data_IF_972289658590
#
_entry.id   IF_972289658590
#
_cell.length_a   1.000
_cell.length_b   1.000
_cell.length_c   1.000
_cell.angle_alpha   90.00
_cell.angle_beta   90.00
_cell.angle_gamma   90.00
#
_symmetry.space_group_name_H-M   'P 1'
#
loop_
_entity.id
_entity.type
_entity.pdbx_description
1 polymer ?
#
# COMPACT_ATOMS: atom_id res chain seq x y z
N UNK A 1 -76.69 -31.20 -123.44
CA UNK A 1 -77.37 -31.14 -122.00
C UNK A 1 -76.12 -31.94 -121.19
N UNK A 2 -76.77 -33.60 -121.81
CA UNK A 2 -75.92 -34.75 -120.72
C UNK A 2 -74.56 -34.75 -120.31
N UNK A 3 -73.78 -34.81 -121.74
CA UNK A 3 -72.40 -34.76 -121.89
C UNK A 3 -71.80 -33.39 -121.49
N UNK A 4 -72.52 -32.47 -121.23
CA UNK A 4 -71.84 -31.07 -120.53
C UNK A 4 -71.83 -30.92 -118.87
N UNK A 5 -73.10 -32.04 -118.49
CA UNK A 5 -73.16 -31.86 -117.03
C UNK A 5 -71.95 -33.18 -116.74
N UNK A 6 -71.60 -33.90 -117.35
CA UNK A 6 -70.83 -35.14 -117.33
C UNK A 6 -69.30 -34.66 -117.15
N UNK A 7 -69.15 -33.69 -118.25
CA UNK A 7 -67.96 -32.90 -118.06
C UNK A 7 -67.71 -31.82 -116.56
N UNK A 8 -68.81 -31.28 -116.37
CA UNK A 8 -68.72 -30.60 -115.27
C UNK A 8 -68.28 -31.26 -113.76
N UNK A 9 -69.22 -32.87 -113.85
CA UNK A 9 -68.37 -33.93 -112.79
C UNK A 9 -67.31 -34.50 -112.65
N UNK A 10 -66.63 -34.87 -113.59
CA UNK A 10 -65.16 -35.02 -114.39
C UNK A 10 -64.63 -33.92 -113.73
N UNK A 11 -64.57 -32.48 -113.83
CA UNK A 11 -63.96 -31.34 -113.30
C UNK A 11 -64.30 -31.32 -112.05
N UNK A 12 -64.76 -31.23 -111.16
CA UNK A 12 -65.18 -31.75 -110.16
C UNK A 12 -64.28 -32.82 -109.60
N UNK A 13 -64.66 -33.78 -110.06
CA UNK A 13 -63.53 -35.14 -109.73
C UNK A 13 -62.34 -34.72 -109.84
N UNK A 14 -61.75 -34.18 -110.47
CA UNK A 14 -60.45 -33.74 -110.60
C UNK A 14 -59.71 -32.91 -109.81
N UNK A 15 -60.42 -31.52 -109.72
CA UNK A 15 -60.56 -31.10 -108.41
C UNK A 15 -60.15 -31.27 -106.61
N UNK A 16 -61.44 -32.25 -107.14
CA UNK A 16 -61.48 -32.72 -105.36
C UNK A 16 -60.65 -34.31 -105.60
N UNK A 17 -59.74 -34.81 -106.39
CA UNK A 17 -58.45 -35.34 -106.44
C UNK A 17 -57.73 -34.71 -106.05
N UNK A 18 -57.05 -33.77 -106.70
CA UNK A 18 -55.91 -32.82 -106.81
C UNK A 18 -56.40 -32.22 -105.41
N UNK A 19 -57.13 -31.86 -104.56
CA UNK A 19 -56.86 -31.47 -103.24
C UNK A 19 -56.57 -32.61 -102.41
N UNK A 20 -57.08 -33.35 -102.26
CA UNK A 20 -57.21 -34.93 -102.14
C UNK A 20 -55.62 -34.80 -101.68
N UNK A 21 -54.52 -34.89 -103.23
CA UNK A 21 -53.42 -34.54 -103.09
C UNK A 21 -52.47 -34.06 -102.13
N UNK A 22 -52.82 -32.92 -101.92
CA UNK A 22 -52.27 -31.84 -101.83
C UNK A 22 -52.62 -31.85 -100.79
N UNK A 23 -53.71 -32.22 -99.74
CA UNK A 23 -54.08 -31.97 -98.32
C UNK A 23 -53.31 -33.31 -97.53
N UNK A 24 -53.15 -34.26 -98.67
CA UNK A 24 -52.24 -35.27 -98.22
C UNK A 24 -50.67 -35.24 -97.94
N UNK A 25 -50.30 -34.58 -99.10
CA UNK A 25 -48.99 -34.15 -99.11
C UNK A 25 -48.76 -32.91 -97.22
N UNK A 26 -49.46 -32.10 -97.48
CA UNK A 26 -49.68 -30.91 -96.26
C UNK A 26 -49.31 -31.94 -95.02
N UNK A 27 -50.34 -32.78 -95.01
CA UNK A 27 -50.48 -34.06 -93.90
C UNK A 27 -48.84 -34.15 -93.45
N UNK A 28 -48.33 -35.14 -95.08
CA UNK A 28 -47.50 -35.94 -94.49
C UNK A 28 -46.27 -34.54 -93.96
N UNK A 29 -46.32 -33.28 -94.40
CA UNK A 29 -45.33 -32.49 -94.15
C UNK A 29 -45.61 -32.29 -92.99
N UNK A 30 -46.97 -32.07 -92.35
CA UNK A 30 -47.05 -31.86 -90.84
C UNK A 30 -46.82 -32.78 -89.68
N UNK A 31 -46.70 -34.12 -90.68
CA UNK A 31 -46.41 -35.24 -89.60
C UNK A 31 -44.61 -35.43 -89.49
N UNK A 32 -43.89 -34.99 -90.33
CA UNK A 32 -42.13 -35.17 -90.23
C UNK A 32 -42.35 -34.23 -89.59
N UNK A 33 -42.63 -32.44 -89.80
CA UNK A 33 -42.30 -31.75 -88.78
C UNK A 33 -42.70 -31.92 -87.49
N UNK A 34 -43.85 -32.38 -87.08
CA UNK A 34 -43.94 -32.99 -85.93
C UNK A 34 -43.14 -34.17 -85.01
N UNK A 35 -42.44 -34.59 -86.09
CA UNK A 35 -41.62 -35.81 -85.82
C UNK A 35 -40.00 -35.39 -84.97
N UNK A 36 -39.81 -34.36 -86.42
CA UNK A 36 -38.59 -33.19 -86.15
C UNK A 36 -38.80 -32.50 -84.77
N UNK A 37 -39.92 -31.84 -84.85
CA UNK A 37 -40.24 -31.36 -83.44
C UNK A 37 -39.72 -31.95 -82.10
N UNK A 38 -40.58 -33.61 -82.09
CA UNK A 38 -40.50 -34.08 -80.71
C UNK A 38 -38.90 -34.90 -80.66
N UNK A 39 -37.79 -35.18 -81.66
CA UNK A 39 -36.95 -35.26 -81.72
C UNK A 39 -36.03 -34.24 -81.36
N UNK A 40 -36.22 -32.95 -81.07
CA UNK A 40 -35.52 -31.41 -80.75
C UNK A 40 -36.15 -31.39 -79.41
N UNK A 41 -37.06 -31.63 -78.56
CA UNK A 41 -37.57 -31.27 -77.06
C UNK A 41 -37.11 -32.92 -76.66
N UNK A 42 -36.95 -34.24 -77.52
CA UNK A 42 -35.82 -34.75 -76.55
C UNK A 42 -34.24 -34.53 -76.22
N UNK A 43 -33.67 -34.09 -77.47
CA UNK A 43 -32.43 -33.81 -77.16
C UNK A 43 -32.37 -32.80 -76.09
N UNK A 44 -33.29 -31.42 -75.99
CA UNK A 44 -33.03 -30.23 -75.36
C UNK A 44 -33.64 -30.94 -73.72
N UNK A 45 -34.77 -31.99 -73.41
CA UNK A 45 -35.17 -32.67 -72.51
C UNK A 45 -34.09 -33.16 -72.08
N UNK A 46 -32.78 -34.54 -72.85
CA UNK A 46 -32.27 -34.83 -72.26
C UNK A 46 -30.26 -34.24 -71.86
N UNK A 47 -30.35 -32.76 -72.24
CA UNK A 47 -29.53 -31.91 -72.19
C UNK A 47 -29.75 -30.96 -70.92
N UNK A 48 -31.02 -30.66 -70.14
CA UNK A 48 -31.64 -30.36 -69.66
C UNK A 48 -31.50 -30.79 -68.52
N UNK A 49 -31.84 -32.10 -68.47
CA UNK A 49 -31.71 -32.98 -67.47
C UNK A 49 -29.98 -32.91 -66.70
N UNK A 50 -29.32 -33.61 -68.03
CA UNK A 50 -27.54 -33.34 -67.58
C UNK A 50 -27.49 -32.21 -66.55
N UNK A 51 -27.98 -30.69 -67.34
CA UNK A 51 -27.67 -29.60 -66.24
C UNK A 51 -28.25 -29.97 -65.32
N UNK A 52 -29.37 -30.15 -65.10
CA UNK A 52 -29.98 -30.25 -63.97
C UNK A 52 -29.00 -31.32 -63.01
N UNK A 53 -28.98 -32.06 -63.39
CA UNK A 53 -27.95 -33.14 -62.24
C UNK A 53 -26.49 -32.77 -61.68
N UNK A 54 -25.78 -31.63 -63.10
CA UNK A 54 -24.37 -30.85 -62.74
C UNK A 54 -25.02 -30.19 -61.82
N UNK A 55 -25.43 -29.09 -61.93
CA UNK A 55 -26.37 -27.94 -61.05
C UNK A 55 -26.67 -28.82 -59.37
N UNK A 56 -27.16 -29.90 -59.12
CA UNK A 56 -27.76 -30.78 -58.21
C UNK A 56 -25.96 -31.21 -57.90
N UNK A 57 -25.12 -31.50 -57.88
CA UNK A 57 -24.07 -31.87 -57.79
C UNK A 57 -23.25 -30.50 -57.24
N UNK A 58 -23.29 -29.75 -57.93
CA UNK A 58 -22.14 -28.60 -57.75
C UNK A 58 -23.36 -27.57 -56.94
N UNK A 59 -24.61 -27.90 -56.16
CA UNK A 59 -25.04 -27.17 -54.99
C UNK A 59 -24.50 -28.17 -53.70
N UNK A 60 -24.42 -29.35 -54.01
CA UNK A 60 -24.15 -30.68 -52.67
C UNK A 60 -23.13 -29.92 -52.52
N UNK A 61 -21.76 -29.96 -53.32
CA UNK A 61 -20.25 -29.55 -53.26
C UNK A 61 -20.47 -28.71 -52.26
N UNK A 62 -21.22 -27.05 -53.17
CA UNK A 62 -20.41 -25.96 -52.67
C UNK A 62 -21.57 -26.20 -50.66
N UNK A 63 -22.60 -26.51 -50.58
CA UNK A 63 -22.78 -27.29 -49.05
C UNK A 63 -21.83 -27.54 -48.39
N UNK A 64 -21.86 -29.19 -48.62
CA UNK A 64 -20.28 -28.77 -48.12
C UNK A 64 -18.91 -28.52 -47.98
N UNK A 65 -18.80 -27.91 -48.94
CA UNK A 65 -17.76 -26.65 -48.50
C UNK A 65 -18.01 -26.09 -47.29
N UNK A 66 -19.38 -25.33 -47.78
CA UNK A 66 -19.92 -24.11 -46.76
C UNK A 66 -19.59 -24.73 -45.16
N UNK A 67 -20.24 -25.82 -44.81
CA UNK A 67 -19.80 -26.61 -44.33
C UNK A 67 -18.55 -26.70 -43.20
N UNK A 68 -17.33 -26.68 -44.06
CA UNK A 68 -16.36 -27.61 -43.85
C UNK A 68 -16.08 -25.93 -43.44
N UNK A 69 -15.97 -25.14 -44.13
CA UNK A 69 -15.74 -23.50 -43.84
C UNK A 69 -15.89 -22.80 -42.59
N UNK A 70 -17.23 -23.60 -42.34
CA UNK A 70 -17.71 -23.39 -40.71
C UNK A 70 -17.27 -23.52 -39.68
N UNK A 71 -16.72 -24.73 -40.19
CA UNK A 71 -16.05 -26.00 -39.04
C UNK A 71 -14.40 -25.32 -38.84
N UNK A 72 -14.29 -24.91 -39.77
CA UNK A 72 -12.77 -24.22 -39.71
C UNK A 72 -12.61 -22.97 -39.19
N UNK A 73 -13.30 -22.33 -39.51
CA UNK A 73 -14.02 -20.83 -38.57
C UNK A 73 -14.50 -20.83 -37.39
N UNK A 74 -14.53 -21.87 -36.62
CA UNK A 74 -15.45 -22.19 -35.45
C UNK A 74 -14.30 -22.66 -34.61
N UNK A 75 -13.09 -23.68 -35.23
CA UNK A 75 -11.61 -23.86 -34.57
C UNK A 75 -11.13 -22.81 -34.57
N UNK A 76 -10.66 -22.12 -35.42
CA UNK A 76 -9.97 -20.75 -35.69
C UNK A 76 -10.20 -19.72 -34.30
N UNK A 77 -11.87 -19.54 -34.48
CA UNK A 77 -12.07 -18.39 -33.34
C UNK A 77 -11.66 -19.31 -31.91
N UNK A 78 -11.63 -20.68 -31.69
CA UNK A 78 -11.48 -21.36 -30.52
C UNK A 78 -10.12 -20.89 -30.34
N UNK A 79 -9.40 -21.20 -30.89
CA UNK A 79 -7.87 -21.28 -30.77
C UNK A 79 -7.43 -19.77 -30.69
N UNK A 80 -8.20 -19.16 -31.33
CA UNK A 80 -7.70 -17.23 -31.17
C UNK A 80 -8.35 -17.10 -29.41
N UNK A 81 -9.10 -17.59 -29.08
CA UNK A 81 -9.74 -17.51 -27.74
C UNK A 81 -9.03 -18.11 -26.45
N UNK A 82 -8.51 -19.29 -26.98
CA UNK A 82 -7.50 -19.85 -26.36
C UNK A 82 -5.95 -19.40 -26.14
N UNK A 83 -5.44 -18.63 -27.11
CA UNK A 83 -4.45 -17.50 -27.16
C UNK A 83 -4.50 -16.24 -26.69
N UNK A 84 -5.95 -15.85 -26.11
CA UNK A 84 -6.03 -14.47 -25.91
C UNK A 84 -6.02 -15.01 -24.52
N UNK A 85 -6.41 -15.86 -23.90
CA UNK A 85 -6.31 -16.52 -22.69
C UNK A 85 -4.94 -16.81 -22.17
N UNK A 86 -4.08 -16.98 -22.89
CA UNK A 86 -2.78 -17.62 -22.65
C UNK A 86 -1.80 -16.74 -22.77
N UNK A 87 -2.26 -15.61 -22.99
CA UNK A 87 -1.75 -13.88 -23.29
C UNK A 87 -1.92 -13.40 -21.73
N UNK A 88 -3.41 -13.55 -21.32
CA UNK A 88 -3.60 -12.70 -20.17
C UNK A 88 -3.01 -13.83 -19.03
N UNK A 89 -2.47 -15.12 -19.21
CA UNK A 89 -2.02 -16.25 -18.14
C UNK A 89 -0.34 -15.74 -18.23
N UNK A 90 -0.10 -15.90 -19.06
CA UNK A 90 1.73 -15.26 -19.07
C UNK A 90 1.84 -13.55 -18.80
N UNK A 91 0.58 -12.24 -18.99
CA UNK A 91 1.19 -11.46 -18.11
C UNK A 91 1.24 -11.38 -16.91
N UNK A 92 0.03 -12.13 -16.12
CA UNK A 92 0.22 -12.24 -14.89
C UNK A 92 1.01 -13.16 -14.30
N UNK A 93 2.04 -13.93 -14.93
CA UNK A 93 3.21 -14.75 -14.21
C UNK A 93 4.03 -13.72 -14.76
N UNK A 94 4.17 -12.90 -15.64
CA UNK A 94 5.35 -11.96 -15.17
C UNK A 94 5.26 -11.24 -14.14
N UNK A 95 4.34 -10.32 -14.31
CA UNK A 95 3.89 -9.23 -12.97
C UNK A 95 4.69 -10.53 -11.63
N UNK A 96 3.97 -11.28 -11.52
CA UNK A 96 4.07 -12.25 -10.28
C UNK A 96 5.74 -12.60 -10.32
N UNK A 97 6.40 -12.46 -11.62
CA UNK A 97 7.68 -12.91 -11.57
C UNK A 97 8.32 -11.98 -11.05
N UNK A 98 8.10 -10.48 -11.65
CA UNK A 98 8.64 -9.07 -11.82
C UNK A 98 8.40 -8.59 -9.89
N UNK A 99 7.26 -8.79 -9.65
CA UNK A 99 7.36 -8.91 -7.96
C UNK A 99 7.82 -9.71 -7.25
N UNK A 100 8.32 -10.84 -7.38
CA UNK A 100 8.97 -11.51 -6.50
C UNK A 100 10.79 -11.37 -6.84
N UNK A 101 11.00 -10.62 -8.26
CA UNK A 101 12.26 -10.57 -8.44
C UNK A 101 12.64 -9.29 -6.93
N UNK A 102 11.71 -8.03 -7.27
CA UNK A 102 11.80 -7.32 -6.21
C UNK A 102 11.89 -7.56 -5.05
N UNK A 103 11.06 -8.61 -4.38
CA UNK A 103 11.45 -8.85 -3.08
C UNK A 103 12.36 -9.47 -2.85
N UNK A 104 12.82 -10.28 -3.95
CA UNK A 104 14.62 -11.04 -3.40
C UNK A 104 15.74 -9.78 -3.69
N UNK A 105 15.61 -8.47 -4.30
CA UNK A 105 16.71 -7.58 -4.01
C UNK A 105 16.82 -6.98 -3.26
N UNK A 106 14.98 -6.69 -2.86
CA UNK A 106 15.39 -5.94 -1.10
C UNK A 106 15.51 -7.12 0.20
N UNK A 107 15.41 -8.21 -0.41
CA UNK A 107 16.06 -9.33 0.67
C UNK A 107 17.28 -9.66 0.74
N UNK A 108 18.31 -9.35 -0.38
CA UNK A 108 19.54 -9.58 -0.79
C UNK A 108 20.03 -8.26 -0.09
N UNK A 109 19.52 -6.66 0.05
CA UNK A 109 20.15 -5.52 0.46
C UNK A 109 20.15 -5.73 2.16
N UNK A 110 18.66 -6.19 2.62
CA UNK A 110 18.64 -6.36 3.95
C UNK A 110 19.79 -7.74 4.29
N UNK A 111 20.29 -8.12 3.69
CA UNK A 111 20.97 -9.31 4.06
C UNK A 111 22.55 -8.37 4.25
N UNK A 112 22.76 -8.16 2.82
CA UNK A 112 24.10 -6.96 3.18
C UNK A 112 24.63 -6.03 4.19
N UNK A 113 23.19 -5.21 4.41
CA UNK A 113 23.31 -4.17 5.50
C UNK A 113 23.56 -5.08 6.80
N UNK A 114 22.79 -6.17 7.16
CA UNK A 114 22.79 -7.06 7.89
C UNK A 114 24.54 -7.50 8.18
N UNK A 115 25.33 -8.01 7.31
CA UNK A 115 26.48 -8.58 7.34
C UNK A 115 27.62 -6.84 7.53
N UNK A 116 27.35 -5.99 6.81
CA UNK A 116 27.39 -4.61 7.45
C UNK A 116 27.95 -4.34 8.18
N UNK A 117 26.34 -4.70 9.64
CA UNK A 117 26.48 -4.01 10.80
C UNK A 117 27.41 -5.40 12.05
N UNK A 118 26.68 -6.79 11.27
CA UNK A 118 27.82 -7.97 12.17
C UNK A 118 29.28 -7.58 11.96
N UNK A 119 29.84 -6.74 10.43
CA UNK A 119 31.52 -6.53 10.14
C UNK A 119 31.20 -5.45 11.41
N UNK A 120 30.84 -4.48 11.31
CA UNK A 120 31.20 -2.98 12.45
C UNK A 120 31.51 -3.59 13.68
N UNK A 121 30.09 -4.39 14.21
CA UNK A 121 30.04 -5.12 15.49
C UNK A 121 31.43 -5.62 15.83
N UNK A 122 31.57 -6.46 14.81
CA UNK A 122 32.26 -7.60 15.14
C UNK A 122 34.14 -6.67 15.51
N UNK A 123 34.44 -5.55 14.52
CA UNK A 123 35.59 -4.67 15.11
C UNK A 123 35.42 -4.10 15.91
N UNK A 124 34.28 -3.55 16.40
CA UNK A 124 33.90 -2.82 17.93
C UNK A 124 34.93 -3.71 19.35
N UNK A 125 34.04 -5.04 18.80
CA UNK A 125 34.20 -6.06 19.55
C UNK A 125 35.73 -6.37 19.86
N UNK A 126 36.50 -6.34 18.95
CA UNK A 126 37.89 -6.71 18.93
C UNK A 126 38.52 -5.54 19.72
N UNK A 127 38.19 -4.79 18.95
CA UNK A 127 38.53 -2.99 19.67
C UNK A 127 38.27 -3.17 21.54
N UNK A 128 37.55 -3.70 22.00
CA UNK A 128 36.79 -3.56 23.06
C UNK A 128 37.73 -4.51 24.03
N UNK A 129 38.10 -5.79 23.29
CA UNK A 129 39.07 -7.21 23.67
C UNK A 129 40.52 -6.61 23.77
N UNK A 130 40.87 -6.16 22.78
CA UNK A 130 42.13 -5.46 23.25
C UNK A 130 42.63 -4.00 24.06
N UNK A 131 41.15 -3.19 24.49
CA UNK A 131 41.39 -2.62 25.88
C UNK A 131 41.07 -2.88 27.00
N UNK A 132 40.22 -4.52 27.18
CA UNK A 132 40.07 -5.22 28.03
C UNK A 132 41.70 -5.65 28.50
N UNK A 133 42.03 -6.04 27.51
CA UNK A 133 43.47 -6.98 27.41
C UNK A 133 44.45 -5.61 28.28
N UNK A 134 44.72 -4.71 27.21
CA UNK A 134 45.25 -3.64 28.24
C UNK A 134 45.49 -3.06 29.46
N UNK A 135 43.54 -2.96 29.74
CA UNK A 135 43.38 -2.67 31.10
C UNK A 135 43.77 -4.12 32.20
N UNK A 136 43.73 -5.41 32.07
CA UNK A 136 44.18 -6.58 32.55
C UNK A 136 46.04 -6.68 33.06
N UNK A 137 46.64 -6.00 31.63
CA UNK A 137 47.72 -6.12 31.92
C UNK A 137 48.32 -4.48 32.76
N UNK A 138 47.68 -4.07 33.15
CA UNK A 138 47.98 -2.44 34.00
C UNK A 138 47.83 -3.18 35.15
N UNK A 139 46.58 -3.50 35.76
CA UNK A 139 46.12 -3.41 36.72
C UNK A 139 46.99 -4.67 37.54
N UNK A 140 47.58 -6.13 36.21
CA UNK A 140 49.13 -6.96 37.06
C UNK A 140 49.76 -6.22 37.50
N UNK A 141 50.44 -5.66 36.77
CA UNK A 141 51.76 -4.21 36.69
C UNK A 141 51.44 -3.32 38.53
N UNK A 142 50.30 -2.71 38.58
CA UNK A 142 50.31 -2.49 39.57
C UNK A 142 49.74 -3.33 40.78
N UNK A 143 49.43 -4.54 40.85
CA UNK A 143 49.15 -5.14 41.70
C UNK A 143 50.60 -5.88 42.07
N UNK A 144 51.54 -6.26 41.11
CA UNK A 144 53.19 -6.27 41.15
C UNK A 144 53.97 -5.42 42.01
N UNK A 145 53.37 -4.02 41.57
CA UNK A 145 53.75 -2.70 42.52
C UNK A 145 53.69 -2.37 43.68
N UNK A 146 52.31 -2.99 44.18
CA UNK A 146 51.45 -3.24 45.46
C UNK A 146 52.04 -4.12 46.67
N UNK A 147 52.31 -5.18 45.95
CA UNK A 147 52.79 -6.34 46.67
C UNK A 147 53.91 -6.07 47.27
N UNK A 148 55.08 -5.25 46.03
CA UNK A 148 56.57 -4.81 46.31
C UNK A 148 56.70 -3.82 47.42
N UNK A 149 55.46 -3.06 47.16
CA UNK A 149 55.63 -1.74 48.24
C UNK A 149 55.12 -2.42 49.55
N UNK A 150 54.24 -3.40 49.48
CA UNK A 150 53.96 -3.95 50.64
C UNK A 150 55.09 -4.44 51.36
N UNK A 151 55.69 -5.64 50.55
CA UNK A 151 57.33 -5.83 51.42
C UNK A 151 58.11 -4.83 51.83
N UNK A 152 58.64 -3.83 50.76
CA UNK A 152 59.13 -2.78 51.60
C UNK A 152 58.43 -2.47 52.81
N UNK A 153 57.86 -1.96 53.06
CA UNK A 153 56.85 -1.39 54.14
C UNK A 153 56.94 -2.48 55.58
N UNK A 154 56.82 -3.86 55.25
CA UNK A 154 57.19 -4.30 56.00
C UNK A 154 58.56 -4.80 56.50
N UNK A 155 59.39 -4.52 55.75
CA UNK A 155 61.12 -4.78 56.50
C UNK A 155 61.34 -3.10 56.84
N UNK A 156 60.27 -2.37 56.00
CA UNK A 156 60.99 -0.44 57.23
C UNK A 156 60.22 -0.97 58.70
N UNK A 157 58.87 -1.44 58.51
CA UNK A 157 58.64 -1.75 60.07
C UNK A 157 58.88 -2.91 60.89
N UNK A 158 59.82 -3.62 60.49
CA UNK A 158 61.05 -4.35 61.23
C UNK A 158 61.69 -3.79 61.39
N UNK A 159 62.53 -2.51 61.02
CA UNK A 159 63.76 -1.84 61.64
C UNK A 159 63.16 -0.94 61.95
N UNK A 160 62.01 -0.20 62.13
CA UNK A 160 61.62 0.82 62.92
C UNK A 160 61.35 -0.01 64.11
N UNK A 161 60.76 -0.99 64.39
CA UNK A 161 60.29 -1.85 65.43
C UNK A 161 62.08 -2.41 66.19
N UNK A 162 63.02 -2.95 65.57
CA UNK A 162 64.17 -2.92 66.01
C UNK A 162 64.95 -1.65 66.64
N UNK A 163 65.08 -0.59 65.62
CA UNK A 163 65.55 0.91 66.69
C UNK A 163 64.49 1.36 67.36
N UNK A 164 63.55 1.02 67.70
CA UNK A 164 62.68 1.19 69.14
C UNK A 164 63.44 0.50 70.08
N UNK A 165 63.76 -1.04 69.74
CA UNK A 165 64.29 -1.60 70.94
C UNK A 165 65.62 -0.96 71.47
N UNK A 166 66.30 -0.62 70.31
CA UNK A 166 67.73 0.25 70.37
C UNK A 166 67.65 1.25 71.59
N UNK A 167 66.64 1.95 71.02
CA UNK A 167 66.42 3.32 71.83
C UNK A 167 66.16 3.13 73.26
N UNK A 168 64.90 1.92 73.46
CA UNK A 168 64.73 1.45 75.13
C UNK A 168 65.80 0.83 75.49
N UNK A 169 66.60 -0.03 75.05
CA UNK A 169 67.88 -0.62 75.32
C UNK A 169 69.06 1.20 76.41
N UNK A 170 69.09 1.53 75.12
CA UNK A 170 70.03 3.18 75.53
C UNK A 170 69.23 3.60 76.76
N UNK A 171 67.90 3.96 76.79
CA UNK A 171 67.16 4.85 77.92
C UNK A 171 67.70 3.78 79.10
N UNK A 172 67.39 2.68 79.62
CA UNK A 172 67.82 1.86 79.95
C UNK A 172 68.83 1.80 80.47
N UNK A 173 70.23 2.17 79.92
CA UNK A 173 71.47 2.26 80.00
C UNK A 173 71.83 3.48 80.88
N UNK A 174 71.01 4.65 80.29
CA UNK A 174 70.98 5.93 80.36
C UNK A 174 70.47 5.96 82.14
N UNK A 175 69.33 5.42 81.99
CA UNK A 175 68.53 5.47 83.54
C UNK A 175 69.85 4.63 85.22
N UNK A 176 70.46 3.84 84.49
CA UNK A 176 71.39 2.90 84.84
C UNK A 176 72.47 4.21 85.69
N UNK A 177 72.50 4.62 84.45
CA UNK A 177 73.98 5.06 84.37
C UNK A 177 73.78 6.71 85.57
N UNK A 178 72.14 7.19 85.26
CA UNK A 178 72.05 7.98 86.23
C UNK A 178 71.78 7.60 87.46
N UNK A 179 71.53 6.84 88.07
CA UNK A 179 71.55 5.95 89.29
C UNK A 179 72.95 5.77 89.86
N UNK A 180 73.46 5.67 89.10
CA UNK A 180 75.34 5.25 89.30
C UNK A 180 75.60 6.98 89.42
N UNK A 181 75.22 8.18 89.05
CA UNK A 181 75.89 9.40 88.96
C UNK A 181 75.52 9.80 90.49
N UNK A 182 74.75 9.59 91.34
CA UNK A 182 75.14 9.71 92.80
C UNK A 182 75.72 9.30 93.63
N UNK A 183 76.23 8.01 93.19
CA UNK A 183 77.06 7.65 93.98
C UNK A 183 78.67 8.02 93.58
N UNK A 184 79.04 8.28 92.83
CA UNK A 184 79.98 8.96 92.40
C UNK A 184 80.49 10.06 92.81
N UNK A 185 79.00 10.82 92.24
CA UNK A 185 79.36 12.35 93.07
C UNK A 185 79.31 12.15 94.47
N UNK A 186 78.61 11.22 95.33
CA UNK A 186 79.80 11.09 96.81
C UNK A 186 80.95 10.97 97.27
N UNK A 187 81.23 10.09 96.15
CA UNK A 187 83.01 9.79 95.99
C UNK A 187 83.63 10.81 95.81
N UNK A 188 83.04 12.03 94.90
CA UNK A 188 83.93 13.13 94.48
C UNK A 188 83.81 14.39 95.51
N UNK A 189 82.12 13.94 96.11
CA UNK A 189 82.63 14.86 97.72
C UNK A 189 83.65 14.55 98.47
N UNK A 190 83.49 13.62 98.43
CA UNK A 190 84.57 12.64 99.64
C UNK A 190 85.92 13.17 99.01
N UNK A 191 86.26 13.00 98.16
CA UNK A 191 87.17 13.37 97.06
C UNK A 191 88.17 14.75 97.16
N UNK A 192 86.21 15.61 97.21
CA UNK A 192 86.91 17.18 97.83
C UNK A 192 86.76 17.60 98.75
N UNK A 193 86.03 17.13 99.61
CA UNK A 193 85.97 16.75 101.41
C UNK A 193 87.99 16.53 101.38
N UNK A 194 88.35 15.57 100.95
CA UNK A 194 90.17 15.35 101.48
C UNK A 194 90.92 16.31 100.48
N UNK A 195 90.22 17.02 99.42
CA UNK A 195 91.80 17.87 98.84
C UNK A 195 91.44 19.38 99.36
N UNK A 196 89.92 19.43 100.29
CA UNK A 196 89.75 20.32 101.08
C UNK A 196 90.27 20.63 102.53
N UNK A 197 90.25 19.40 103.09
CA UNK A 197 91.34 19.29 104.32
C UNK A 197 92.85 19.57 104.12
N UNK A 198 92.81 18.82 102.57
CA UNK A 198 94.44 18.97 102.01
C UNK A 198 94.96 20.96 101.92
N UNK A 199 93.60 21.50 101.37
CA UNK A 199 93.74 22.92 101.15
C UNK A 199 94.08 23.20 102.48
N UNK A 200 93.07 23.35 103.69
CA UNK A 200 92.84 24.00 104.48
C UNK A 200 94.30 23.37 105.72
N UNK A 201 94.71 22.26 105.25
CA UNK A 201 95.95 21.80 105.66
C UNK A 201 97.44 22.98 105.10
N UNK A 202 97.00 23.36 103.68
CA UNK A 202 97.75 24.10 103.23
C UNK A 202 97.82 25.88 103.17
N UNK A 203 96.48 25.99 103.44
CA UNK A 203 95.87 27.24 103.65
C UNK A 203 95.36 27.77 104.90
N UNK A 204 96.33 27.85 105.83
CA UNK A 204 96.85 28.83 107.20
C UNK A 204 97.99 29.70 106.44
N UNK A 205 97.75 29.67 105.06
CA UNK A 205 98.31 31.48 104.05
C UNK A 205 97.45 31.71 102.93
N UNK A 206 97.54 32.82 103.21
CA UNK A 206 96.63 33.77 101.92
C UNK A 206 95.49 33.92 101.64
N UNK A 207 94.55 35.28 102.56
CA UNK A 207 93.54 35.61 102.16
C UNK A 207 93.74 36.59 101.02
N UNK A 208 92.30 37.19 100.23
CA UNK A 208 92.32 37.86 99.24
C UNK A 208 91.26 37.89 97.73
N UNK A 209 89.88 38.43 98.31
CA UNK A 209 88.99 39.04 97.65
C UNK A 209 89.13 39.36 96.39
N UNK A 210 87.95 39.33 95.87
CA UNK A 210 86.82 40.55 94.62
C UNK A 210 85.60 40.13 94.07
N UNK A 211 84.74 40.73 94.04
CA UNK A 211 83.41 41.20 93.39
C UNK A 211 83.89 42.36 92.85
N UNK A 212 82.40 42.16 91.68
CA UNK A 212 82.71 44.12 90.65
C UNK A 212 81.25 43.68 90.46
N UNK A 213 80.02 44.34 90.36
CA UNK A 213 79.14 44.66 89.65
C UNK A 213 79.28 45.77 88.52
N UNK A 214 77.88 45.81 88.00
CA UNK A 214 78.11 46.85 86.50
C UNK A 214 76.90 47.93 86.38
N UNK A 215 77.13 48.54 85.40
CA UNK A 215 76.10 49.89 85.25
C UNK A 215 75.68 50.23 83.88
N UNK A 216 74.44 50.36 83.41
CA UNK A 216 74.29 51.06 81.83
C UNK A 216 72.30 51.56 82.34
N UNK A 217 72.26 52.50 81.85
CA UNK A 217 72.14 53.56 81.19
C UNK A 217 70.57 54.72 81.05
N UNK A 218 70.98 55.89 80.55
CA UNK A 218 69.78 56.88 80.90
C UNK A 218 69.70 57.51 79.11
N UNK A 219 68.63 57.68 78.38
CA UNK A 219 67.99 58.56 77.76
C UNK A 219 68.50 58.61 75.70
N UNK A 220 67.22 58.65 74.88
CA UNK A 220 66.99 58.57 73.94
C UNK A 220 66.88 60.22 73.30
N UNK A 221 66.95 60.42 71.96
CA UNK A 221 66.54 60.96 71.22
C UNK A 221 66.38 60.60 69.48
N UNK A 222 65.98 61.32 68.58
CA UNK A 222 64.85 61.91 67.07
C UNK A 222 65.85 61.00 66.18
N UNK A 223 64.72 60.67 65.45
CA UNK A 223 64.53 59.52 64.26
C UNK A 223 66.15 60.13 63.19
N UNK A 224 67.16 59.47 63.40
CA UNK A 224 68.17 59.43 62.25
C UNK A 224 68.59 58.85 60.84
N UNK A 225 68.81 59.26 60.21
CA UNK A 225 68.79 58.78 58.66
C UNK A 225 68.68 57.24 58.49
N UNK A 226 69.11 56.68 59.53
CA UNK A 226 68.91 55.13 59.89
C UNK A 226 67.70 54.90 59.71
N UNK A 227 66.99 55.70 60.59
CA UNK A 227 65.29 55.44 60.97
C UNK A 227 64.50 55.31 59.77
N UNK A 228 64.63 56.41 58.76
CA UNK A 228 64.04 56.45 57.66
C UNK A 228 64.54 55.37 56.28
N UNK A 229 65.30 55.01 56.74
CA UNK A 229 65.99 53.86 56.01
C UNK A 229 65.05 52.87 55.96
N UNK A 230 65.80 52.65 57.40
CA UNK A 230 64.59 51.16 58.23
C UNK A 230 63.44 51.32 57.51
N UNK A 231 62.47 52.95 57.60
CA UNK A 231 60.76 52.39 57.10
C UNK A 231 60.93 52.38 55.64
N UNK A 232 61.59 52.76 54.80
CA UNK A 232 62.07 52.62 53.52
C UNK A 232 61.99 51.03 53.40
N UNK A 233 63.17 50.61 53.77
CA UNK A 233 63.27 48.76 53.97
C UNK A 233 61.70 48.17 54.70
N UNK A 234 61.24 48.64 55.54
CA UNK A 234 59.47 48.13 55.47
C UNK A 234 58.42 48.15 54.75
N UNK A 235 58.72 49.52 53.57
CA UNK A 235 57.40 49.85 53.03
C UNK A 235 57.82 48.99 51.73
N UNK A 236 59.11 48.39 51.78
CA UNK A 236 59.91 47.44 50.18
C UNK A 236 59.11 46.36 50.42
N UNK A 237 59.79 45.63 52.16
CA UNK A 237 58.87 44.68 52.03
C UNK A 237 57.81 44.79 52.48
N UNK A 238 56.51 45.51 52.66
CA UNK A 238 55.41 45.16 52.65
C UNK A 238 55.21 45.16 51.18
N UNK A 239 55.85 46.11 50.00
CA UNK A 239 55.51 45.81 48.92
C UNK A 239 55.60 44.27 48.02
N UNK A 240 56.72 44.38 48.48
CA UNK A 240 57.30 42.71 47.89
C UNK A 240 56.22 41.54 48.88
N UNK A 241 55.90 42.08 49.80
CA UNK A 241 54.56 40.80 50.50
C UNK A 241 53.41 40.74 49.85
N UNK A 242 53.27 42.43 49.09
CA UNK A 242 51.80 42.69 48.57
C UNK A 242 52.08 41.95 47.10
N UNK A 243 52.87 42.64 46.24
CA UNK A 243 53.04 41.52 44.95
C UNK A 243 53.10 40.00 45.26
N UNK A 244 54.22 39.05 45.82
CA UNK A 244 53.64 38.14 46.02
C UNK A 244 51.80 37.24 46.15
N UNK A 245 51.83 38.34 46.94
CA UNK A 245 50.08 37.72 47.23
C UNK A 245 49.57 37.95 45.62
N UNK A 246 49.87 38.87 44.98
CA UNK A 246 49.45 39.38 43.76
C UNK A 246 49.63 38.00 42.84
N UNK A 247 50.53 37.30 43.00
CA UNK A 247 51.15 36.17 42.11
C UNK A 247 50.60 35.46 42.10
N UNK A 248 50.34 35.17 44.10
CA UNK A 248 49.58 33.84 44.14
C UNK A 248 48.17 33.90 43.78
N UNK A 249 47.61 34.69 44.10
CA UNK A 249 45.92 35.46 43.47
C UNK A 249 45.69 34.79 41.84
N UNK A 250 46.81 35.45 41.10
CA UNK A 250 47.01 34.87 39.39
C UNK A 250 47.16 33.92 38.95
N UNK A 251 47.76 32.89 40.33
CA UNK A 251 48.19 32.09 40.21
C UNK A 251 46.89 31.13 40.30
N UNK A 252 46.17 31.12 41.07
CA UNK A 252 45.00 30.48 41.60
C UNK A 252 43.94 30.81 40.45
N UNK A 253 44.00 32.23 39.59
CA UNK A 253 43.07 32.22 38.64
C UNK A 253 43.19 31.33 37.62
N UNK A 254 44.42 31.34 37.03
CA UNK A 254 44.78 30.40 35.87
C UNK A 254 44.59 29.00 36.41
N UNK A 255 44.77 28.63 37.26
CA UNK A 255 43.96 26.96 37.98
C UNK A 255 43.02 27.07 37.54
N UNK A 256 41.79 27.90 38.39
CA UNK A 256 40.58 27.94 38.27
C UNK A 256 40.02 28.05 37.01
N UNK A 257 40.61 28.86 35.90
CA UNK A 257 40.42 29.34 34.36
C UNK A 257 40.76 27.54 34.01
N UNK A 258 41.85 26.86 33.61
CA UNK A 258 42.17 25.44 33.29
C UNK A 258 41.31 24.63 33.76
N UNK A 259 40.40 24.42 35.01
CA UNK A 259 40.01 23.61 35.50
C UNK A 259 38.39 24.04 34.96
N UNK A 260 37.91 24.88 34.90
CA UNK A 260 36.45 25.80 34.66
C UNK A 260 36.19 26.02 33.09
N UNK A 261 37.13 25.70 32.15
CA UNK A 261 36.95 26.37 30.82
C UNK A 261 36.23 24.44 30.35
N UNK A 262 37.12 23.92 30.30
CA UNK A 262 36.95 22.44 30.23
C UNK A 262 35.93 21.89 30.94
N UNK A 263 35.39 22.14 31.53
CA UNK A 263 33.85 21.89 32.59
C UNK A 263 32.82 22.43 31.97
N UNK A 264 33.04 23.95 31.20
CA UNK A 264 32.16 24.60 30.75
C UNK A 264 32.15 23.98 28.78
N UNK A 265 33.03 23.86 28.51
CA UNK A 265 32.94 22.76 26.77
C UNK A 265 32.22 21.79 27.02
N UNK A 266 32.85 21.38 27.81
CA UNK A 266 31.96 19.73 28.18
C UNK A 266 30.18 20.28 28.30
N UNK A 267 29.96 20.77 29.44
CA UNK A 267 28.56 21.26 29.87
C UNK A 267 27.54 21.80 28.29
N UNK A 268 28.33 22.57 27.21
CA UNK A 268 28.08 22.83 26.44
C UNK A 268 27.92 22.02 25.16
N UNK A 269 28.40 21.05 25.10
CA UNK A 269 28.45 20.02 24.57
C UNK A 269 27.28 18.77 24.58
N UNK A 270 27.32 18.97 26.23
CA UNK A 270 25.56 18.05 26.78
C UNK A 270 24.70 18.56 26.99
N UNK A 271 24.74 19.99 26.62
CA UNK A 271 23.59 20.44 25.99
C UNK A 271 23.26 20.67 24.79
N UNK A 272 23.89 20.44 23.89
CA UNK A 272 23.89 20.21 22.19
C UNK A 272 23.31 18.95 22.10
N UNK A 273 24.11 17.90 22.54
CA UNK A 273 23.45 16.46 22.65
C UNK A 273 22.10 16.23 23.21
N UNK A 274 21.71 17.00 24.46
CA UNK A 274 20.52 16.78 25.16
C UNK A 274 19.89 17.68 24.02
N UNK A 275 19.64 18.98 23.18
CA UNK A 275 18.96 19.37 22.43
C UNK A 275 18.35 18.30 20.76
N UNK A 276 19.70 17.69 20.66
CA UNK A 276 19.53 16.37 19.61
C UNK A 276 18.64 15.67 19.93
N UNK A 277 19.01 14.51 21.12
CA UNK A 277 18.31 13.87 21.81
C UNK A 277 16.72 14.05 21.87
N UNK A 278 16.59 15.26 21.93
CA UNK A 278 15.19 15.98 22.73
C UNK A 278 14.17 15.74 21.27
N UNK A 279 15.16 16.65 19.49
CA UNK A 279 14.32 16.53 18.37
C UNK A 279 14.43 14.99 18.29
N UNK A 280 14.95 14.06 18.07
CA UNK A 280 15.15 12.31 18.08
C UNK A 280 14.09 11.81 19.10
N UNK A 281 13.58 12.51 20.09
CA UNK A 281 12.43 11.68 20.49
C UNK A 281 11.06 12.27 20.41
N UNK A 282 11.09 13.40 19.67
CA UNK A 282 9.97 14.34 19.21
C UNK A 282 9.38 13.54 18.12
N UNK A 283 10.79 13.42 16.92
CA UNK A 283 10.14 12.66 15.75
C UNK A 283 9.57 11.25 15.90
N UNK A 284 10.49 10.80 16.84
CA UNK A 284 10.07 9.13 17.38
C UNK A 284 8.54 9.01 17.84
N UNK A 285 8.04 10.06 18.48
CA UNK A 285 6.69 10.60 19.04
C UNK A 285 5.79 10.92 17.88
N UNK A 286 6.18 11.46 17.23
CA UNK A 286 5.32 11.92 15.83
C UNK A 286 4.92 10.77 15.21
N UNK A 287 6.20 9.59 14.84
CA UNK A 287 6.17 8.73 14.04
C UNK A 287 5.47 7.68 14.85
N UNK A 288 5.57 7.22 15.87
CA UNK A 288 4.62 6.70 16.98
C UNK A 288 3.11 7.26 16.99
N UNK A 289 2.80 8.60 16.84
CA UNK A 289 1.31 8.97 16.83
C UNK A 289 0.57 8.67 15.34
N UNK A 290 1.25 8.60 14.29
CA UNK A 290 1.22 8.44 13.00
C UNK A 290 1.35 6.58 12.73
N UNK A 291 1.61 6.27 13.25
CA UNK A 291 1.74 4.76 13.22
C UNK A 291 0.25 4.55 14.00
N UNK A 292 0.09 4.51 14.85
CA UNK A 292 -1.37 4.35 15.75
C UNK A 292 -2.58 4.57 14.82
N UNK A 293 -2.13 6.15 14.57
CA UNK A 293 -3.58 6.49 13.48
C UNK A 293 -3.73 5.30 12.28
N UNK A 294 -2.64 5.45 11.83
CA UNK A 294 -2.59 4.26 10.52
C UNK A 294 -3.33 2.79 10.92
N UNK A 295 -2.65 2.49 12.21
CA UNK A 295 -3.29 0.88 12.97
C UNK A 295 -4.92 1.08 13.69
N UNK A 296 -5.15 2.80 13.80
CA UNK A 296 -6.80 2.80 14.14
C UNK A 296 -7.82 2.84 12.72
N UNK A 297 -7.17 3.58 11.41
CA UNK A 297 -7.66 3.31 10.21
C UNK A 297 -7.90 2.10 9.65
N UNK A 298 -6.48 1.05 9.50
CA UNK A 298 -6.92 -0.28 9.39
C UNK A 298 -8.11 -1.25 10.55
N UNK A 299 -7.64 -1.21 11.52
CA UNK A 299 -8.85 -1.91 12.54
C UNK A 299 -10.21 -1.38 12.27
N UNK A 300 -10.51 0.07 12.10
CA UNK A 300 -12.01 0.25 11.27
C UNK A 300 -12.29 -0.09 10.23
N UNK A 301 -11.40 -0.35 9.24
CA UNK A 301 -11.89 -0.78 7.68
C UNK A 301 -11.89 -2.22 7.87
N UNK A 302 -11.00 -3.19 8.76
CA UNK A 302 -11.03 -4.80 9.38
C UNK A 302 -12.35 -4.75 9.99
N UNK A 303 -13.15 -4.12 10.98
CA UNK A 303 -14.41 -4.19 11.71
C UNK A 303 -15.25 -4.46 10.68
N UNK A 304 -15.16 -3.00 10.06
CA UNK A 304 -16.28 -2.82 8.68
C UNK A 304 -16.28 -4.19 7.65
N UNK A 305 -15.10 -4.78 6.88
CA UNK A 305 -14.97 -6.05 6.67
C UNK A 305 -15.54 -6.96 7.08
N UNK A 306 -15.49 -7.30 8.39
CA UNK A 306 -16.01 -8.20 9.31
C UNK A 306 -16.89 -7.95 9.31
N UNK A 307 -17.62 -6.74 9.75
CA UNK A 307 -19.53 -6.61 9.55
C UNK A 307 -20.20 -7.40 8.74
N UNK A 308 -19.39 -6.57 7.58
CA UNK A 308 -19.97 -6.84 5.74
C UNK A 308 -20.36 -8.72 5.51
N UNK A 309 -18.69 -9.48 6.45
CA UNK A 309 -18.78 -10.57 5.95
C UNK A 309 -20.21 -11.46 6.89
N UNK A 310 -19.79 -11.02 7.77
CA UNK A 310 -20.97 -11.42 9.14
C UNK A 310 -22.25 -11.25 8.37
N UNK A 311 -22.89 -10.08 7.80
CA UNK A 311 -23.81 -9.87 7.42
C UNK A 311 -24.13 -11.13 6.21
N UNK A 312 -23.03 -10.96 5.27
CA UNK A 312 -23.26 -12.57 3.90
C UNK A 312 -23.31 -13.54 4.53
N UNK A 313 -22.96 -13.83 5.99
CA UNK A 313 -22.85 -14.96 6.28
C UNK A 313 -24.11 -15.16 6.56
N UNK A 314 -25.15 -14.04 7.28
CA UNK A 314 -26.23 -14.31 7.69
C UNK A 314 -27.23 -14.69 6.69
N UNK A 315 -27.01 -14.10 5.69
CA UNK A 315 -27.36 -13.68 4.17
C UNK A 315 -27.60 -15.30 3.58
N UNK A 316 -26.70 -15.91 3.40
CA UNK A 316 -26.14 -17.14 2.91
C UNK A 316 -26.95 -17.96 4.38
N UNK A 317 -26.59 -18.33 5.46
CA UNK A 317 -27.47 -19.13 5.85
C UNK A 317 -29.12 -18.74 6.13
N UNK A 318 -29.50 -17.74 5.85
CA UNK A 318 -31.06 -17.83 5.66
C UNK A 318 -31.63 -18.26 4.04
N UNK A 319 -30.79 -18.18 3.08
CA UNK A 319 -31.00 -18.63 1.59
C UNK A 319 -30.75 -20.22 1.72
N UNK A 320 -30.08 -20.53 2.58
CA UNK A 320 -29.95 -22.03 3.10
C UNK A 320 -31.20 -22.69 3.62
N UNK A 321 -31.50 -21.93 4.66
CA UNK A 321 -32.93 -22.16 5.38
C UNK A 321 -34.09 -22.21 4.63
N UNK A 322 -34.29 -21.57 3.53
CA UNK A 322 -35.38 -21.12 2.52
C UNK A 322 -35.34 -22.32 1.55
N UNK A 323 -34.17 -22.61 0.84
CA UNK A 323 -33.85 -23.45 -0.17
C UNK A 323 -34.20 -25.06 1.08
N UNK A 324 -33.77 -25.67 1.75
CA UNK A 324 -33.66 -26.52 2.93
C UNK A 324 -35.32 -26.75 3.37
N UNK A 325 -36.02 -25.47 3.53
CA UNK A 325 -37.62 -25.65 3.56
C UNK A 325 -38.62 -26.02 2.55
N UNK A 326 -37.82 -25.38 1.25
CA UNK A 326 -38.62 -25.53 -0.20
C UNK A 326 -38.09 -27.05 -0.88
N UNK A 327 -37.12 -27.33 -0.10
CA UNK A 327 -36.87 -28.94 -0.31
C UNK A 327 -37.67 -29.85 0.64
N UNK A 328 -37.95 -29.50 1.85
CA UNK A 328 -38.45 -30.18 2.41
C UNK A 328 -40.03 -30.10 2.12
N UNK A 329 -40.79 -29.19 1.41
CA UNK A 329 -42.22 -29.00 1.09
C UNK A 329 -43.35 -29.76 0.06
N UNK A 330 -41.67 -30.63 -0.33
CA UNK A 330 -42.66 -31.24 -1.62
C UNK A 330 -42.60 -32.80 -1.30
N UNK A 331 -42.02 -32.99 -0.28
CA UNK A 331 -41.61 -34.42 0.61
C UNK A 331 -42.80 -34.41 1.56
N UNK A 332 -43.22 -33.63 2.20
CA UNK A 332 -44.71 -33.45 3.15
C UNK A 332 -45.49 -33.39 1.91
N UNK A 333 -45.75 -32.98 0.48
CA UNK A 333 -46.87 -32.95 0.02
C UNK A 333 -47.38 -31.16 -0.01
N UNK A 334 -46.40 -30.42 0.06
CA UNK A 334 -47.13 -28.89 0.00
C UNK A 334 -46.38 -28.51 -1.00
N UNK A 335 -46.92 -27.42 -1.63
CA UNK A 335 -46.69 -26.58 -2.73
C UNK A 335 -45.03 -25.62 -2.43
N UNK A 336 -44.26 -25.43 -3.35
CA UNK A 336 -43.14 -24.96 -3.06
C UNK A 336 -42.88 -23.69 -2.84
N UNK A 337 -42.93 -23.38 -1.75
CA UNK A 337 -42.90 -21.83 -1.64
C UNK A 337 -43.22 -20.98 -1.85
N UNK A 338 -44.89 -20.53 -1.31
CA UNK A 338 -45.89 -19.49 -1.64
C UNK A 338 -45.60 -18.13 -2.12
N UNK A 339 -44.37 -17.74 -1.58
CA UNK A 339 -43.40 -16.59 -1.45
C UNK A 339 -43.06 -15.80 -3.06
N UNK A 340 -41.82 -16.80 -2.89
CA UNK A 340 -41.00 -17.04 -4.45
C UNK A 340 -42.67 -17.62 -5.31
N UNK A 341 -43.36 -18.34 -5.14
CA UNK A 341 -44.86 -17.81 -6.31
C UNK A 341 -45.41 -16.57 -6.40
N UNK A 342 -45.29 -16.06 -5.35
CA UNK A 342 -46.37 -14.91 -5.48
C UNK A 342 -45.55 -13.72 -6.56
N UNK A 343 -44.00 -13.86 -6.16
CA UNK A 343 -42.97 -13.16 -6.69
C UNK A 343 -42.73 -13.42 -8.40
N UNK A 344 -42.58 -14.54 -8.78
CA UNK A 344 -42.90 -15.02 -10.28
C UNK A 344 -44.10 -14.35 -10.72
N UNK A 345 -45.08 -14.83 -10.54
CA UNK A 345 -46.55 -14.62 -10.80
C UNK A 345 -46.62 -12.58 -10.97
N UNK A 346 -45.82 -11.84 -9.93
CA UNK A 346 -45.65 -10.87 -9.88
C UNK A 346 -44.35 -10.38 -11.36
N UNK A 347 -43.86 -10.93 -11.54
CA UNK A 347 -42.71 -11.09 -12.98
C UNK A 347 -43.34 -11.25 -13.81
N UNK A 348 -44.21 -12.17 -14.07
CA UNK A 348 -44.66 -12.75 -15.30
C UNK A 348 -46.16 -11.01 -15.46
N UNK A 349 -46.33 -10.91 -14.40
CA UNK A 349 -47.51 -9.66 -15.29
C UNK A 349 -46.76 -8.36 -15.80
N UNK A 350 -45.38 -8.35 -14.84
CA UNK A 350 -44.93 -7.16 -15.45
C UNK A 350 -44.40 -7.33 -16.93
N UNK A 351 -43.88 -8.74 -17.07
CA UNK A 351 -43.26 -8.85 -18.74
C UNK A 351 -44.63 -8.79 -19.32
N UNK A 352 -45.79 -9.57 -19.04
CA UNK A 352 -46.90 -9.75 -19.98
C UNK A 352 -46.97 -7.75 -20.09
N UNK A 353 -47.23 -6.68 -18.84
CA UNK A 353 -47.31 -5.56 -19.24
C UNK A 353 -46.22 -4.84 -20.18
N UNK A 354 -45.17 -4.98 -20.02
CA UNK A 354 -44.00 -4.95 -21.08
C UNK A 354 -44.36 -5.05 -22.62
N UNK A 355 -44.50 -6.15 -22.22
CA UNK A 355 -45.23 -7.01 -24.23
C UNK A 355 -46.18 -6.11 -24.59
N UNK A 356 -47.24 -5.64 -23.88
CA UNK A 356 -48.15 -5.10 -24.37
C UNK A 356 -47.97 -3.61 -24.76
N UNK A 357 -47.20 -3.00 -23.63
CA UNK A 357 -46.69 -1.95 -23.86
C UNK A 357 -45.85 -1.55 -25.32
N UNK A 358 -45.18 -2.43 -25.61
CA UNK A 358 -44.25 -2.82 -26.80
C UNK A 358 -45.12 -2.97 -28.02
N UNK A 359 -46.06 -3.92 -28.04
CA UNK A 359 -46.60 -4.25 -29.15
C UNK A 359 -47.69 -2.58 -29.56
N UNK A 360 -48.57 -1.84 -28.19
CA UNK A 360 -48.79 -1.06 -28.56
C UNK A 360 -48.00 -0.07 -29.16
N UNK A 361 -46.89 0.30 -28.68
CA UNK A 361 -45.70 1.31 -29.38
C UNK A 361 -45.67 0.98 -30.89
N UNK A 362 -45.25 -0.31 -31.38
CA UNK A 362 -45.09 -1.00 -32.71
C UNK A 362 -46.56 -0.51 -33.28
N UNK A 363 -48.20 -0.95 -32.76
CA UNK A 363 -49.13 -0.23 -33.57
C UNK A 363 -49.21 1.35 -33.86
N UNK A 364 -49.06 2.06 -32.59
CA UNK A 364 -49.00 3.31 -33.26
C UNK A 364 -48.05 4.08 -34.19
N UNK A 365 -46.81 3.35 -34.33
CA UNK A 365 -45.70 3.25 -35.24
C UNK A 365 -46.03 3.13 -36.69
N UNK A 366 -46.90 2.08 -36.87
CA UNK A 366 -47.81 1.90 -37.65
C UNK A 366 -48.67 2.37 -38.18
N UNK A 367 -49.50 2.62 -37.41
CA UNK A 367 -50.23 3.64 -37.93
C UNK A 367 -49.52 5.24 -38.53
N UNK A 368 -48.46 5.73 -36.84
CA UNK A 368 -48.00 6.85 -37.55
C UNK A 368 -47.27 6.68 -39.15
N UNK A 369 -46.95 5.49 -39.75
CA UNK A 369 -46.66 5.46 -41.20
C UNK A 369 -47.89 5.80 -41.81
N UNK A 370 -48.94 4.91 -41.71
CA UNK A 370 -50.10 5.22 -42.36
C UNK A 370 -51.00 6.34 -42.67
N UNK A 371 -50.64 7.72 -41.50
CA UNK A 371 -50.46 8.66 -41.64
C UNK A 371 -49.31 9.44 -42.46
N UNK A 372 -48.62 8.67 -42.99
CA UNK A 372 -47.63 9.74 -43.55
C UNK A 372 -48.08 10.07 -45.55
N UNK A 373 -48.70 11.11 -45.67
CA UNK A 373 -48.60 11.45 -47.19
C UNK A 373 -47.45 10.92 -48.10
N UNK A 374 -47.57 10.82 -49.05
CA UNK A 374 -46.81 11.08 -50.18
C UNK A 374 -45.76 12.48 -50.12
N UNK A 375 -45.97 13.32 -49.30
CA UNK A 375 -45.19 14.46 -49.69
C UNK A 375 -44.34 14.75 -48.32
N UNK A 376 -44.72 13.59 -47.21
CA UNK A 376 -43.60 13.62 -46.37
C UNK A 376 -44.58 14.56 -44.93
N UNK A 377 -45.42 14.53 -45.41
CA UNK A 377 -46.46 15.19 -44.35
C UNK A 377 -47.07 14.59 -43.30
N UNK A 378 -47.33 14.43 -42.35
CA UNK A 378 -48.07 13.47 -40.80
C UNK A 378 -49.71 14.05 -40.87
N UNK A 379 -50.55 12.95 -41.37
CA UNK A 379 -52.14 13.99 -41.39
C UNK A 379 -52.79 12.96 -39.85
N UNK A 380 -53.33 13.77 -39.24
CA UNK A 380 -54.41 13.38 -37.90
C UNK A 380 -55.85 12.81 -39.12
N UNK A 381 -55.97 13.31 -40.04
CA UNK A 381 -57.32 12.46 -40.70
C UNK A 381 -57.49 11.47 -40.98
N UNK A 382 -58.55 10.58 -40.59
CA UNK A 382 -58.67 9.32 -41.47
C UNK A 382 -58.64 9.23 -42.84
N UNK A 383 -58.37 7.88 -43.31
CA UNK A 383 -58.12 8.17 -44.49
C UNK A 383 -59.84 7.59 -44.91
N UNK A 384 -60.55 8.46 -46.06
CA UNK A 384 -61.29 8.35 -46.67
C UNK A 384 -61.59 6.79 -47.03
N UNK A 385 -62.74 6.02 -47.55
CA UNK A 385 -62.79 5.15 -47.69
C UNK A 385 -62.90 5.61 -49.58
N UNK A 386 -62.17 5.26 -50.12
CA UNK A 386 -61.96 5.53 -51.61
C UNK A 386 -62.99 4.53 -52.54
N UNK A 387 -63.51 3.30 -52.22
CA UNK A 387 -64.08 2.18 -52.95
C UNK A 387 -65.16 1.76 -51.62
N UNK A 388 -66.05 1.34 -52.36
CA UNK A 388 -67.39 0.94 -51.98
C UNK A 388 -66.97 -0.92 -52.82
N UNK A 389 -67.46 -1.77 -51.82
CA UNK A 389 -68.02 -3.04 -52.80
C UNK A 389 -69.59 -3.58 -53.13
N UNK A 390 -69.89 -3.44 -54.15
CA UNK A 390 -71.36 -4.10 -54.17
C UNK A 390 -71.84 -5.00 -53.84
N UNK A 391 -72.57 -5.36 -53.21
CA UNK A 391 -73.47 -6.71 -52.83
C UNK A 391 -74.19 -7.44 -53.71
N UNK A 392 -74.12 -6.58 -54.83
CA UNK A 392 -75.31 -6.95 -56.11
C UNK A 392 -74.71 -7.67 -57.46
N UNK A 393 -73.19 -7.23 -57.30
CA UNK A 393 -72.27 -7.99 -58.60
C UNK A 393 -71.67 -9.26 -58.03
N UNK A 394 -71.40 -9.89 -59.69
CA UNK A 394 -70.91 -11.58 -59.46
C UNK A 394 -69.78 -12.03 -58.85
N UNK A 395 -68.72 -10.21 -58.40
CA UNK A 395 -67.12 -10.59 -58.09
C UNK A 395 -67.26 -9.30 -56.95
N UNK A 396 -66.68 -9.51 -55.68
CA UNK A 396 -66.81 -8.78 -54.92
C UNK A 396 -65.43 -7.47 -54.99
N UNK A 397 -65.49 -6.96 -56.38
CA UNK A 397 -64.50 -6.28 -56.45
C UNK A 397 -64.70 -4.94 -56.14
N UNK A 398 -64.10 -3.96 -55.31
CA UNK A 398 -64.07 -2.51 -55.18
C UNK A 398 -63.95 -2.01 -55.83
N UNK A 399 -65.34 -0.53 -55.84
CA UNK A 399 -65.64 0.41 -57.16
C UNK A 399 -65.59 1.59 -56.26
N UNK A 400 -64.64 2.76 -57.21
CA UNK A 400 -64.64 3.84 -56.18
C UNK A 400 -66.26 4.74 -56.43
N UNK A 401 -66.27 5.24 -55.53
CA UNK A 401 -67.04 6.16 -55.38
C UNK A 401 -67.22 7.44 -56.78
N UNK A 402 -68.01 7.55 -57.60
CA UNK A 402 -68.13 8.34 -58.70
C UNK A 402 -68.65 9.42 -58.07
N UNK A 403 -69.10 10.76 -58.89
CA UNK A 403 -68.83 11.82 -58.74
C UNK A 403 -69.61 12.25 -57.17
N UNK A 404 -70.66 11.44 -56.88
CA UNK A 404 -71.91 11.44 -55.81
C UNK A 404 -71.20 10.55 -54.55
N UNK A 405 -70.08 11.45 -54.21
CA UNK A 405 -69.24 10.27 -53.09
C UNK A 405 -69.84 10.55 -51.94
N UNK A 406 -70.32 9.33 -50.92
CA UNK A 406 -71.19 9.92 -49.67
C UNK A 406 -70.12 10.38 -48.93
N UNK A 407 -70.59 11.31 -48.13
CA UNK A 407 -69.95 12.44 -47.02
C UNK A 407 -70.15 11.66 -46.06
N UNK A 408 -68.53 11.62 -44.80
CA UNK A 408 -69.18 11.10 -43.31
C UNK A 408 -69.26 12.53 -42.67
N UNK A 409 -70.76 12.91 -42.36
CA UNK A 409 -70.75 13.54 -41.87
C UNK A 409 -69.81 14.74 -40.70
N UNK A 410 -69.38 15.61 -40.67
CA UNK A 410 -68.45 16.02 -39.21
C UNK A 410 -69.28 15.52 -37.52
N UNK A 411 -68.32 14.72 -37.31
CA UNK A 411 -68.88 14.50 -35.77
C UNK A 411 -69.51 16.01 -35.26
N UNK A 412 -70.44 15.72 -34.52
CA UNK A 412 -70.66 16.69 -34.04
C UNK A 412 -69.92 17.51 -32.88
N UNK A 413 -69.24 18.53 -32.66
CA UNK A 413 -68.44 19.33 -31.97
C UNK A 413 -69.29 19.29 -30.59
N UNK A 414 -67.57 18.71 -29.40
CA UNK A 414 -67.94 18.53 -28.18
C UNK A 414 -69.09 19.58 -27.23
N UNK A 415 -69.62 20.84 -28.13
CA UNK A 415 -70.69 22.11 -27.50
C UNK A 415 -72.22 21.46 -27.93
N UNK A 416 -72.12 20.01 -28.67
CA UNK A 416 -73.64 19.33 -28.45
C UNK A 416 -73.92 18.60 -27.65
N UNK A 417 -73.06 18.42 -26.36
CA UNK A 417 -73.41 17.94 -25.41
C UNK A 417 -74.77 17.92 -24.79
N UNK A 418 -75.30 19.38 -25.29
CA UNK A 418 -76.27 20.11 -24.36
C UNK A 418 -77.63 19.99 -25.31
N UNK A 419 -77.71 19.80 -26.35
CA UNK A 419 -78.92 19.49 -27.27
C UNK A 419 -79.66 18.06 -27.28
N UNK A 420 -80.78 18.27 -26.24
CA UNK A 420 -81.30 16.50 -26.23
C UNK A 420 -82.70 16.62 -27.41
N UNK A 421 -82.51 15.47 -27.31
CA UNK A 421 -84.08 15.51 -28.84
C UNK A 421 -84.97 15.32 -28.25
N UNK A 422 -86.04 15.91 -28.77
CA UNK A 422 -87.20 15.99 -28.18
C UNK A 422 -87.89 14.92 -28.28
N UNK A 423 -88.31 14.26 -27.27
CA UNK A 423 -88.93 13.28 -27.02
C UNK A 423 -90.69 13.50 -27.68
N UNK A 424 -90.74 12.28 -29.05
CA UNK A 424 -91.90 12.40 -29.59
C UNK A 424 -92.90 12.03 -28.45
N UNK A 425 -93.94 12.63 -27.93
CA UNK A 425 -95.15 11.95 -27.29
C UNK A 425 -95.95 10.95 -28.31
N UNK A 426 -95.94 9.69 -27.87
CA UNK A 426 -96.99 9.02 -29.11
C UNK A 426 -98.27 9.46 -28.88
N UNK A 427 -98.40 9.76 -30.41
CA UNK A 427 -100.15 10.07 -30.74
C UNK A 427 -100.91 8.70 -30.30
N UNK A 428 -101.76 8.80 -29.48
CA UNK A 428 -102.88 7.76 -29.20
C UNK A 428 -104.32 8.22 -30.53
N UNK A 429 -103.68 7.51 -31.45
CA UNK A 429 -104.92 6.32 -32.06
C UNK A 429 -104.36 5.31 -32.40
#
# INVERSE_FOLDING_TARGET
>A
MITEEKNKYVKLKQIASQTITELTEQIKVLGNETEIQRSIVIIKNRSLTKARMRLSNSSKIRDKLNNDISKVAWKHRQITQEYEDDKLELMKLTEMINVQEQALLETNRNHETAIQRRNSLGVQLLEHEEVLFSSYEKVNIQEAAITKGYMTLETLEKETRDLQLEINEEERQIDLKKKELPLRKKSEEDITMLQIELSEARDETLEGLNRTIGYKELKGNDPTSEELIKKIEQLEMFLSDQERRLLEKRLLVDQVTRLSQPLGERAENCQQDRLSLAKKLNELRTQVIDSNQRMMAVSAELSMKHATALSLQQEIKEKEFQMDRCQRQPEEGLPTCPELEKEWRRMLRDRKRRQRDKEERERLAEEEQWNQLPNGQYTTAESRPNAYVPQTGPLPLPKPYGAMAPFKPSQPGANMRHFRKPTLQPLDI
#
